data_IF_581575419202
#
_entry.id   IF_581575419202
#
_cell.length_a   1.000
_cell.length_b   1.000
_cell.length_c   1.000
_cell.angle_alpha   90.00
_cell.angle_beta   90.00
_cell.angle_gamma   90.00
#
_symmetry.space_group_name_H-M   'P 1'
#
loop_
_entity.id
_entity.type
_entity.pdbx_description
1 polymer ?
#
# COMPACT_ATOMS: atom_id res chain seq x y z
N UNK A 1 63.75 -12.72 2.26
CA UNK A 1 64.45 -11.88 3.14
C UNK A 1 64.74 -11.18 1.66
N UNK A 2 64.12 -9.87 0.98
CA UNK A 2 62.96 -9.19 1.48
C UNK A 2 62.80 -8.54 -0.25
N UNK A 3 61.33 -8.37 -0.28
CA UNK A 3 60.46 -8.16 -0.14
C UNK A 3 60.52 -6.37 -1.31
N UNK A 4 59.59 -6.33 -1.94
CA UNK A 4 58.69 -5.24 -2.50
C UNK A 4 59.70 -4.53 -4.01
N UNK A 5 58.54 -5.53 -5.25
CA UNK A 5 58.62 -4.36 -6.75
C UNK A 5 56.74 -4.27 -6.96
N UNK A 6 57.18 -2.61 -7.68
CA UNK A 6 55.73 -2.71 -8.07
C UNK A 6 54.29 -1.85 -7.11
N UNK A 7 54.73 -0.56 -7.02
CA UNK A 7 53.50 0.33 -7.02
C UNK A 7 53.06 0.80 -8.74
N UNK A 8 52.02 -0.15 -8.99
CA UNK A 8 51.45 0.68 -9.96
C UNK A 8 50.40 1.24 -9.92
N UNK A 9 50.27 2.50 -9.80
CA UNK A 9 49.11 3.97 -10.06
C UNK A 9 47.47 2.60 -10.56
N UNK A 10 46.88 2.30 -10.30
CA UNK A 10 45.28 2.16 -10.76
C UNK A 10 44.73 3.17 -11.12
N UNK A 11 44.70 4.36 -11.75
CA UNK A 11 43.90 5.27 -12.45
C UNK A 11 42.72 4.57 -12.18
N UNK A 12 41.45 4.74 -11.28
CA UNK A 12 40.50 5.24 -11.52
C UNK A 12 39.84 6.24 -12.70
N UNK A 13 39.37 5.95 -13.76
CA UNK A 13 38.83 6.90 -14.21
C UNK A 13 37.10 6.58 -14.00
N UNK A 14 36.52 7.38 -12.91
CA UNK A 14 35.44 7.63 -13.23
C UNK A 14 35.31 8.57 -13.44
N UNK A 15 33.97 8.13 -15.08
CA UNK A 15 33.51 8.99 -15.77
C UNK A 15 32.23 9.30 -15.49
N UNK A 16 32.32 10.46 -14.59
CA UNK A 16 31.16 11.07 -13.91
C UNK A 16 30.46 11.73 -15.34
N UNK A 17 29.05 10.23 -16.11
CA UNK A 17 28.50 11.04 -16.87
C UNK A 17 27.26 11.89 -15.90
N UNK A 18 27.21 13.31 -16.14
CA UNK A 18 26.69 14.31 -15.88
C UNK A 18 24.99 13.71 -16.96
N UNK A 19 23.78 13.41 -16.00
CA UNK A 19 22.59 13.22 -16.28
C UNK A 19 22.10 14.37 -16.26
N UNK A 20 22.13 14.45 -17.88
CA UNK A 20 21.34 15.87 -18.49
C UNK A 20 19.83 15.03 -17.90
N UNK A 21 18.92 16.18 -17.80
CA UNK A 21 17.32 15.86 -17.27
C UNK A 21 16.98 16.39 -19.31
N UNK A 22 17.13 15.67 -20.03
CA UNK A 22 16.01 15.31 -21.02
C UNK A 22 14.94 14.22 -20.89
N UNK A 23 13.68 14.29 -20.78
CA UNK A 23 12.77 13.59 -20.59
C UNK A 23 12.93 11.72 -21.21
N UNK A 24 13.16 11.47 -20.52
CA UNK A 24 13.50 9.58 -21.38
C UNK A 24 12.13 9.07 -21.66
N UNK A 25 12.18 9.60 -23.25
CA UNK A 25 11.19 8.08 -23.56
C UNK A 25 11.53 6.76 -23.11
N UNK A 26 10.64 5.72 -22.55
CA UNK A 26 10.80 4.57 -22.03
C UNK A 26 11.00 4.09 -23.54
N UNK A 27 12.37 3.04 -23.33
CA UNK A 27 12.62 2.58 -24.72
C UNK A 27 11.66 1.32 -24.85
N UNK A 28 11.39 1.20 -25.99
CA UNK A 28 10.19 0.16 -26.58
C UNK A 28 11.32 -1.11 -26.49
N UNK A 29 10.20 -2.23 -25.97
CA UNK A 29 9.94 -3.48 -26.19
C UNK A 29 11.15 -4.21 -27.14
N UNK A 30 10.81 -3.46 -28.03
CA UNK A 30 12.01 -4.16 -29.15
C UNK A 30 13.15 -3.88 -29.12
N UNK A 31 13.69 -2.81 -28.34
CA UNK A 31 14.89 -1.77 -28.31
C UNK A 31 15.80 -3.03 -27.24
N UNK A 32 14.82 -3.05 -26.07
CA UNK A 32 15.32 -3.89 -25.03
C UNK A 32 15.47 -5.03 -25.32
N UNK A 33 14.54 -5.92 -26.13
CA UNK A 33 14.92 -7.24 -26.66
C UNK A 33 16.11 -7.17 -28.13
N UNK A 34 16.19 -6.18 -28.60
CA UNK A 34 17.39 -6.13 -29.35
C UNK A 34 18.67 -6.01 -28.18
N UNK A 35 18.59 -5.65 -27.09
CA UNK A 35 20.01 -5.12 -26.50
C UNK A 35 20.08 -6.27 -25.48
N UNK A 36 19.24 -7.04 -24.81
CA UNK A 36 19.48 -8.72 -24.48
C UNK A 36 20.01 -9.53 -25.23
N UNK A 37 19.70 -9.37 -26.51
CA UNK A 37 20.13 -10.06 -27.61
C UNK A 37 21.68 -10.05 -27.81
N UNK A 38 21.91 -8.48 -27.88
CA UNK A 38 23.42 -8.30 -28.33
C UNK A 38 24.21 -8.35 -26.91
N UNK A 39 23.45 -8.58 -26.11
CA UNK A 39 24.40 -8.57 -24.18
C UNK A 39 24.97 -10.00 -24.46
N UNK A 40 23.47 -11.40 -24.91
CA UNK A 40 24.03 -12.19 -24.76
C UNK A 40 24.80 -13.04 -25.39
N UNK A 41 24.79 -12.26 -26.87
CA UNK A 41 25.83 -12.46 -28.44
C UNK A 41 27.19 -12.47 -27.46
N UNK A 42 27.39 -11.01 -27.17
CA UNK A 42 28.85 -10.68 -26.51
C UNK A 42 29.25 -11.76 -25.26
N UNK A 43 28.23 -12.37 -24.43
CA UNK A 43 28.47 -13.09 -23.59
C UNK A 43 29.13 -14.66 -23.90
N UNK A 44 28.56 -14.85 -24.96
CA UNK A 44 28.43 -15.90 -25.19
C UNK A 44 29.82 -16.03 -26.08
N UNK A 45 30.00 -15.14 -27.15
CA UNK A 45 31.65 -14.84 -27.59
C UNK A 45 32.80 -15.01 -26.15
N UNK A 46 32.89 -14.09 -25.62
CA UNK A 46 33.70 -14.09 -24.20
C UNK A 46 33.74 -15.30 -24.00
N UNK A 47 32.65 -15.92 -23.25
CA UNK A 47 32.86 -17.54 -22.97
C UNK A 47 33.67 -18.61 -23.82
N UNK A 48 33.53 -18.24 -25.16
CA UNK A 48 34.56 -18.79 -26.45
C UNK A 48 35.98 -18.33 -26.74
N UNK A 49 35.82 -17.40 -26.40
CA UNK A 49 37.40 -16.91 -26.33
C UNK A 49 38.15 -17.08 -25.16
N UNK A 50 37.29 -17.38 -23.69
CA UNK A 50 37.92 -18.07 -22.60
C UNK A 50 37.95 -19.25 -22.80
N UNK A 51 37.46 -19.97 -23.23
CA UNK A 51 37.80 -21.33 -23.26
C UNK A 51 39.02 -22.11 -24.71
N UNK A 52 39.28 -21.06 -24.82
CA UNK A 52 40.30 -21.20 -25.96
C UNK A 52 41.90 -20.67 -25.68
N UNK A 53 41.64 -19.92 -24.72
CA UNK A 53 42.15 -18.82 -23.95
C UNK A 53 43.33 -18.72 -22.74
N UNK A 54 42.46 -19.62 -21.61
CA UNK A 54 42.67 -19.81 -20.33
C UNK A 54 43.40 -21.03 -20.18
N UNK A 55 44.31 -21.26 -19.19
CA UNK A 55 44.67 -22.66 -18.08
C UNK A 55 43.19 -23.03 -17.57
N UNK A 56 43.22 -24.56 -16.54
CA UNK A 56 42.53 -25.09 -16.22
C UNK A 56 42.01 -23.99 -15.19
N UNK A 57 42.57 -23.37 -14.44
CA UNK A 57 42.34 -22.69 -13.34
C UNK A 57 42.25 -21.25 -13.58
N UNK A 58 42.30 -20.42 -14.38
CA UNK A 58 41.68 -19.57 -15.20
C UNK A 58 40.36 -19.81 -15.30
N UNK A 59 40.08 -21.01 -16.29
CA UNK A 59 38.67 -21.28 -16.41
C UNK A 59 37.92 -21.53 -14.84
N UNK A 60 38.38 -21.73 -13.80
CA UNK A 60 37.50 -22.17 -13.23
C UNK A 60 37.26 -20.86 -12.27
N UNK A 61 38.17 -19.81 -12.15
CA UNK A 61 38.29 -18.58 -11.78
C UNK A 61 36.56 -17.75 -12.11
N UNK A 62 36.90 -17.48 -13.59
CA UNK A 62 36.14 -17.51 -14.26
C UNK A 62 34.49 -18.16 -14.17
N UNK A 63 34.37 -19.07 -14.40
CA UNK A 63 33.25 -19.82 -14.58
C UNK A 63 32.79 -19.07 -12.60
N UNK A 64 33.86 -19.16 -11.52
CA UNK A 64 32.98 -18.69 -10.60
C UNK A 64 33.12 -17.16 -10.72
N UNK A 65 33.13 -16.04 -11.65
CA UNK A 65 33.00 -15.23 -11.38
C UNK A 65 31.72 -14.68 -12.45
N UNK A 66 31.38 -15.67 -13.37
CA UNK A 66 30.11 -15.71 -14.63
C UNK A 66 29.01 -15.88 -13.40
N UNK A 67 29.24 -17.32 -12.57
CA UNK A 67 28.25 -17.88 -11.56
C UNK A 67 27.63 -16.77 -10.38
N UNK A 68 28.90 -15.74 -10.15
CA UNK A 68 28.86 -15.07 -8.47
C UNK A 68 27.88 -14.31 -10.18
N UNK A 69 28.51 -13.10 -11.48
CA UNK A 69 27.70 -12.44 -11.70
C UNK A 69 26.33 -12.83 -12.42
N UNK A 70 26.26 -14.05 -12.22
CA UNK A 70 24.96 -14.47 -12.88
C UNK A 70 23.55 -14.49 -11.63
N UNK A 71 24.32 -14.48 -10.30
CA UNK A 71 23.63 -14.52 -9.08
C UNK A 71 23.00 -12.47 -9.16
N UNK A 72 23.87 -11.82 -9.66
CA UNK A 72 24.29 -10.15 -9.57
C UNK A 72 22.74 -9.94 -10.56
N UNK A 73 23.04 -10.56 -11.70
CA UNK A 73 22.14 -10.45 -12.50
C UNK A 73 20.47 -10.56 -12.60
N UNK A 74 20.51 -11.64 -12.04
CA UNK A 74 19.47 -12.39 -12.02
C UNK A 74 18.91 -12.80 -10.50
N UNK A 75 18.99 -11.85 -9.39
CA UNK A 75 18.85 -12.23 -8.07
C UNK A 75 17.95 -12.43 -7.92
N UNK A 76 18.01 -13.42 -7.22
CA UNK A 76 16.67 -14.31 -6.45
C UNK A 76 15.72 -13.12 -5.42
N UNK A 77 16.68 -11.88 -5.06
CA UNK A 77 15.75 -11.24 -4.20
C UNK A 77 16.00 -9.93 -4.51
N UNK A 78 15.20 -9.25 -4.97
CA UNK A 78 14.97 -7.77 -4.83
C UNK A 78 14.78 -6.88 -3.80
N UNK A 79 15.27 -5.91 -3.42
CA UNK A 79 15.26 -5.14 -2.45
C UNK A 79 15.14 -3.41 -2.82
N UNK A 80 13.69 -3.04 -2.47
CA UNK A 80 13.07 -1.83 -2.95
C UNK A 80 12.85 -0.80 -1.96
N UNK A 81 13.42 0.61 -1.81
CA UNK A 81 12.92 1.12 -0.59
C UNK A 81 12.48 2.82 -1.43
N UNK A 82 11.53 3.05 -1.51
CA UNK A 82 10.56 4.12 -2.06
C UNK A 82 9.61 5.00 -0.64
N UNK A 83 9.34 6.21 -0.91
CA UNK A 83 8.22 6.61 -0.08
C UNK A 83 7.77 8.11 0.12
N UNK A 84 7.46 9.27 0.66
CA UNK A 84 6.89 9.95 0.15
C UNK A 84 7.08 11.14 2.15
N UNK A 85 7.47 12.54 1.71
CA UNK A 85 7.35 13.02 2.53
C UNK A 85 6.82 14.18 2.11
N UNK A 86 6.13 15.07 3.11
CA UNK A 86 5.00 16.72 2.71
C UNK A 86 5.78 17.19 4.23
N UNK A 87 5.62 18.96 4.00
CA UNK A 87 5.42 19.32 4.88
C UNK A 87 4.57 20.90 4.38
N UNK A 88 3.96 21.41 5.38
CA UNK A 88 3.45 22.88 4.92
C UNK A 88 3.29 23.85 6.05
N UNK A 89 1.73 24.42 5.82
CA UNK A 89 1.01 25.35 6.95
C UNK A 89 -0.12 25.15 6.22
N UNK A 90 -1.30 25.16 7.82
CA UNK A 90 -2.47 25.09 7.52
C UNK A 90 -2.96 26.29 8.08
N UNK A 91 -4.24 26.84 7.66
CA UNK A 91 -4.67 28.23 8.66
C UNK A 91 -6.38 27.75 8.19
N UNK A 92 -7.24 27.43 9.02
CA UNK A 92 -8.50 27.21 9.54
C UNK A 92 -9.50 28.39 10.20
N UNK A 93 -10.51 28.38 10.03
CA UNK A 93 -11.71 29.00 10.17
C UNK A 93 -11.62 29.22 11.64
N UNK A 94 -11.28 28.14 12.64
CA UNK A 94 -11.74 27.65 13.72
C UNK A 94 -10.06 27.75 15.12
N UNK A 95 -8.84 27.79 14.26
CA UNK A 95 -7.05 28.06 14.48
C UNK A 95 -6.45 28.83 13.94
N UNK A 96 -5.20 28.70 14.65
CA UNK A 96 -4.82 30.33 13.82
C UNK A 96 -3.79 29.04 13.11
N UNK A 97 -3.45 29.55 11.94
CA UNK A 97 -2.55 29.29 10.87
C UNK A 97 -0.94 28.91 11.27
N UNK A 98 -0.90 27.20 10.72
CA UNK A 98 0.68 26.70 11.61
C UNK A 98 1.55 26.19 10.71
N UNK A 99 2.74 26.05 10.71
CA UNK A 99 3.62 25.56 9.89
C UNK A 99 3.20 23.68 10.27
N UNK A 100 3.20 22.83 9.22
CA UNK A 100 3.15 21.48 9.86
C UNK A 100 4.09 20.61 9.14
N UNK A 101 5.02 19.79 9.70
CA UNK A 101 5.31 18.59 8.84
C UNK A 101 4.30 17.54 8.73
N UNK A 102 3.79 17.36 7.44
CA UNK A 102 2.62 16.54 7.09
C UNK A 102 3.17 15.09 7.38
N UNK A 103 3.74 14.27 6.72
CA UNK A 103 4.30 12.99 6.55
C UNK A 103 5.15 13.01 6.38
N UNK A 104 5.94 11.38 6.76
CA UNK A 104 7.24 11.02 6.85
C UNK A 104 6.72 9.37 6.49
N UNK A 105 6.38 9.12 4.90
CA UNK A 105 6.42 7.70 5.04
C UNK A 105 7.36 6.88 4.00
N UNK A 106 8.80 6.34 4.86
CA UNK A 106 9.18 5.30 3.83
C UNK A 106 8.43 3.80 3.38
N UNK A 107 8.84 3.55 2.41
CA UNK A 107 7.78 2.09 2.35
C UNK A 107 9.58 1.21 1.66
N UNK A 108 8.90 0.11 2.32
CA UNK A 108 9.97 -0.95 1.81
C UNK A 108 9.02 -2.14 1.45
N UNK A 109 10.07 -3.00 0.32
CA UNK A 109 9.83 -4.07 -0.66
C UNK A 109 10.70 -5.34 -0.55
N UNK A 110 10.54 -6.00 0.05
CA UNK A 110 11.19 -7.25 -0.54
C UNK A 110 10.51 -7.91 -1.30
N UNK A 111 11.05 -8.49 -2.42
CA UNK A 111 10.35 -9.81 -3.42
C UNK A 111 11.85 -10.91 -3.71
N UNK A 112 10.82 -11.66 -3.50
CA UNK A 112 11.60 -13.09 -3.81
C UNK A 112 10.97 -13.77 -5.04
N UNK A 113 12.17 -13.63 -6.27
CA UNK A 113 11.82 -14.07 -7.33
C UNK A 113 10.23 -13.32 -7.99
N UNK A 114 9.39 -14.33 -8.60
CA UNK A 114 8.05 -13.94 -8.99
C UNK A 114 7.36 -14.84 -7.78
N UNK A 115 7.46 -15.39 -7.00
CA UNK A 115 6.25 -15.75 -5.91
C UNK A 115 5.97 -15.30 -4.96
N UNK A 116 6.93 -14.35 -4.09
CA UNK A 116 6.45 -13.44 -2.65
C UNK A 116 6.90 -12.12 -2.50
N UNK A 117 6.30 -11.69 -2.27
CA UNK A 117 6.60 -9.77 -2.57
C UNK A 117 6.14 -9.74 -0.84
N UNK A 118 6.61 -8.56 0.19
CA UNK A 118 6.53 -8.09 1.19
C UNK A 118 6.64 -6.65 1.28
N UNK A 119 5.71 -6.39 1.61
CA UNK A 119 5.66 -5.14 1.48
C UNK A 119 4.88 -4.19 2.86
N UNK A 120 5.94 -3.36 3.08
CA UNK A 120 5.51 -2.22 4.37
C UNK A 120 5.45 -0.68 3.91
N UNK A 121 5.24 0.05 4.81
CA UNK A 121 4.74 1.63 4.65
C UNK A 121 4.95 1.99 5.75
N UNK A 122 5.73 2.57 6.89
CA UNK A 122 5.41 2.81 7.82
C UNK A 122 5.64 4.76 7.90
N UNK A 123 4.91 4.84 8.83
CA UNK A 123 4.26 6.73 8.60
C UNK A 123 4.82 7.58 10.17
N UNK A 124 5.80 8.56 9.91
CA UNK A 124 6.25 9.22 11.16
C UNK A 124 5.00 10.49 10.75
N UNK A 125 4.85 11.13 11.97
CA UNK A 125 4.47 12.23 12.24
C UNK A 125 4.82 13.31 13.44
N UNK A 126 4.32 14.26 13.48
CA UNK A 126 4.90 15.11 14.56
C UNK A 126 3.65 15.36 15.58
N UNK A 127 3.20 15.41 16.25
CA UNK A 127 2.38 15.58 17.03
C UNK A 127 2.16 17.12 17.77
N UNK A 128 0.77 17.33 17.74
CA UNK A 128 0.53 19.04 18.10
C UNK A 128 1.62 19.12 19.42
N UNK A 129 1.97 18.22 20.65
CA UNK A 129 2.77 18.31 21.60
C UNK A 129 4.42 18.21 20.92
N UNK A 130 4.64 17.73 19.81
CA UNK A 130 5.85 18.18 19.12
C UNK A 130 6.57 16.89 19.71
N UNK A 131 5.77 15.61 19.74
CA UNK A 131 6.22 14.37 19.75
C UNK A 131 6.35 13.43 18.57
N UNK A 132 6.88 12.71 18.19
CA UNK A 132 6.69 11.14 17.07
C UNK A 132 6.00 10.89 17.12
N UNK A 133 4.52 10.57 16.05
CA UNK A 133 3.81 9.39 16.07
C UNK A 133 4.44 8.92 15.22
N UNK A 134 4.02 7.77 15.30
CA UNK A 134 4.59 6.13 14.52
C UNK A 134 3.83 4.97 14.47
N UNK A 135 2.93 5.62 12.80
CA UNK A 135 1.81 3.84 12.48
C UNK A 135 2.58 2.96 11.47
N UNK A 136 2.40 2.14 11.47
CA UNK A 136 2.17 1.31 10.62
C UNK A 136 1.26 1.23 9.69
N UNK A 137 1.08 1.66 8.55
CA UNK A 137 -0.22 1.98 7.36
C UNK A 137 -0.25 0.31 6.77
N UNK A 138 0.74 0.24 6.51
CA UNK A 138 0.54 -1.60 6.04
C UNK A 138 2.09 -2.37 6.90
N UNK A 139 1.47 -3.79 5.86
CA UNK A 139 2.50 -4.67 6.39
C UNK A 139 1.90 -6.23 5.39
N UNK A 140 2.23 -6.01 4.45
CA UNK A 140 1.83 -7.20 3.94
C UNK A 140 2.94 -8.31 3.69
N UNK A 141 2.62 -9.70 2.92
CA UNK A 141 3.39 -10.30 2.62
C UNK A 141 2.05 -11.50 1.54
N UNK A 142 3.03 -11.23 0.32
CA UNK A 142 1.79 -11.37 -1.50
C UNK A 142 2.69 -12.31 -1.78
N UNK A 143 1.84 -13.70 -2.14
CA UNK A 143 2.23 -14.76 -2.47
C UNK A 143 1.62 -14.82 -4.15
N UNK A 144 2.42 -14.55 -4.99
CA UNK A 144 2.06 -14.90 -6.52
C UNK A 144 1.41 -16.19 -6.79
N UNK A 145 0.44 -16.56 -7.06
CA UNK A 145 0.02 -17.64 -7.31
C UNK A 145 -0.11 -18.20 -8.85
N UNK A 146 -0.87 -16.90 -9.87
CA UNK A 146 -0.60 -17.00 -11.04
C UNK A 146 -1.37 -15.70 -11.55
N UNK A 147 -0.98 -15.60 -12.63
CA UNK A 147 -1.37 -13.95 -13.37
C UNK A 147 -2.50 -13.60 -12.99
N UNK A 148 -3.76 -14.16 -12.35
CA UNK A 148 -4.96 -13.97 -12.25
C UNK A 148 -5.11 -13.53 -10.87
N UNK A 149 -4.58 -13.87 -10.02
CA UNK A 149 -4.47 -14.28 -8.40
C UNK A 149 -3.54 -14.08 -7.39
N UNK A 150 -3.38 -13.25 -6.32
CA UNK A 150 -2.55 -12.88 -5.46
C UNK A 150 -2.81 -13.46 -4.04
N UNK A 151 -2.64 -14.21 -3.44
CA UNK A 151 -3.22 -14.29 -1.66
C UNK A 151 -2.35 -13.45 -1.09
N UNK A 152 -2.82 -12.52 -0.38
CA UNK A 152 -2.49 -10.96 0.51
C UNK A 152 -2.54 -11.76 2.03
N UNK A 153 -1.89 -11.19 2.68
CA UNK A 153 -1.59 -11.82 4.25
C UNK A 153 -1.22 -10.43 5.37
N UNK A 154 -1.95 -9.93 6.11
CA UNK A 154 -0.83 -8.75 7.26
C UNK A 154 -2.18 -7.86 7.24
N UNK A 155 -1.99 -6.84 7.23
CA UNK A 155 -2.10 -5.57 7.68
C UNK A 155 -2.27 -4.97 6.19
N UNK A 156 -3.37 -4.53 5.28
CA UNK A 156 -3.23 -4.46 3.97
C UNK A 156 -4.19 -3.05 3.99
N UNK A 157 -4.00 -2.15 2.77
CA UNK A 157 -4.82 -1.51 2.88
C UNK A 157 -6.54 -1.38 2.31
N UNK A 158 -7.56 -1.14 2.36
CA UNK A 158 -9.46 -1.62 2.56
C UNK A 158 -9.22 -1.40 1.18
N UNK A 159 -10.03 -2.74 0.38
CA UNK A 159 -10.32 -2.87 -0.98
C UNK A 159 -11.44 -1.81 -0.89
N UNK A 160 -12.06 -1.48 -0.28
CA UNK A 160 -12.89 -0.86 -0.29
C UNK A 160 -13.38 0.58 -0.90
N UNK A 161 -13.76 0.84 -2.42
CA UNK A 161 -13.22 2.24 -3.01
C UNK A 161 -11.57 2.37 -3.56
N UNK A 162 -12.04 3.31 -3.84
CA UNK A 162 -10.77 3.59 -4.48
C UNK A 162 -9.45 4.96 -4.10
N UNK A 163 -9.87 5.29 -3.26
CA UNK A 163 -9.08 7.00 -2.67
C UNK A 163 -7.83 6.24 -2.09
N UNK A 164 -8.51 4.88 -1.00
CA UNK A 164 -7.49 4.96 0.26
C UNK A 164 -6.37 3.64 -0.66
N UNK A 165 -6.68 3.06 -1.64
CA UNK A 165 -5.70 2.21 -2.58
C UNK A 165 -5.00 2.67 -3.31
N UNK A 166 -5.17 3.97 -3.80
CA UNK A 166 -4.88 5.05 -5.27
C UNK A 166 -4.21 5.84 -4.86
N UNK A 167 -4.76 6.77 -3.92
CA UNK A 167 -4.24 8.12 -3.32
C UNK A 167 -4.29 8.61 -1.58
N UNK A 168 -3.81 7.65 -1.40
CA UNK A 168 -3.96 8.39 0.04
C UNK A 168 -2.03 8.97 0.07
N UNK A 169 -1.26 8.50 -1.02
CA UNK A 169 -0.16 8.80 -0.34
C UNK A 169 -0.27 10.48 -1.39
N UNK A 170 0.41 11.63 -0.52
CA UNK A 170 0.40 13.26 -0.32
C UNK A 170 0.74 13.68 -1.90
N UNK A 171 2.23 13.23 -2.26
CA UNK A 171 2.50 13.23 -3.87
C UNK A 171 1.36 12.58 -4.84
N UNK A 172 0.39 11.93 -4.30
CA UNK A 172 -0.38 11.55 -5.53
C UNK A 172 -1.68 12.60 -5.44
N UNK A 173 -1.94 12.52 -4.41
CA UNK A 173 -3.19 13.42 -4.05
C UNK A 173 -3.12 14.91 -4.21
N UNK A 174 -4.25 15.29 -5.10
CA UNK A 174 -4.08 16.79 -5.69
C UNK A 174 -5.39 17.53 -5.13
N UNK A 175 -5.63 17.07 -3.68
CA UNK A 175 -6.42 17.76 -2.74
C UNK A 175 -5.03 18.45 -1.53
N UNK A 176 -5.60 19.25 -1.04
CA UNK A 176 -3.90 19.69 0.11
C UNK A 176 -4.46 18.91 1.40
N UNK A 177 -5.55 17.90 1.37
CA UNK A 177 -6.08 17.07 2.32
C UNK A 177 -6.51 15.82 1.79
N UNK A 178 -6.59 14.47 2.64
CA UNK A 178 -7.50 13.52 2.28
C UNK A 178 -9.14 14.45 2.03
N UNK A 179 -10.12 14.02 1.67
CA UNK A 179 -11.52 14.14 1.76
C UNK A 179 -12.04 13.92 3.34
N UNK A 180 -12.76 14.90 3.46
CA UNK A 180 -13.83 14.32 4.51
C UNK A 180 -14.12 13.12 4.71
N UNK A 181 -13.82 12.27 5.89
CA UNK A 181 -14.18 11.11 6.20
C UNK A 181 -13.60 9.76 5.14
N UNK A 182 -12.73 10.50 4.54
CA UNK A 182 -11.71 9.27 3.90
C UNK A 182 -10.07 9.70 5.06
N UNK A 183 -10.45 10.03 6.15
CA UNK A 183 -9.60 10.39 7.33
C UNK A 183 -9.69 8.75 8.51
N UNK A 184 -8.78 9.00 9.38
CA UNK A 184 -9.80 8.53 10.75
C UNK A 184 -10.68 8.60 11.43
N UNK A 185 -11.28 7.38 11.39
CA UNK A 185 -12.34 7.70 12.06
C UNK A 185 -13.97 7.82 11.21
N UNK A 186 -13.61 7.79 9.79
CA UNK A 186 -14.23 7.88 8.92
C UNK A 186 -15.14 7.30 8.87
N UNK A 187 -15.80 7.67 7.63
CA UNK A 187 -17.02 6.70 6.70
C UNK A 187 -16.14 5.40 5.58
N UNK A 188 -15.44 5.48 5.46
CA UNK A 188 -14.35 4.82 4.53
C UNK A 188 -13.43 4.26 5.32
N UNK A 189 -13.27 2.70 4.99
CA UNK A 189 -12.15 1.80 5.28
C UNK A 189 -11.01 2.42 4.98
N UNK A 190 -9.80 1.93 6.23
CA UNK A 190 -9.10 2.70 5.81
C UNK A 190 -8.02 1.62 5.76
N UNK A 191 -7.76 0.02 6.16
CA UNK A 191 -7.11 -0.83 6.24
C UNK A 191 -7.43 -2.10 6.95
N UNK A 192 -7.33 -3.29 6.61
CA UNK A 192 -7.63 -4.62 7.46
C UNK A 192 -6.94 -5.30 7.73
N UNK A 193 -6.73 -6.26 8.97
CA UNK A 193 -5.71 -6.98 9.22
C UNK A 193 -6.39 -8.66 8.73
N UNK A 194 -6.28 -9.54 8.02
CA UNK A 194 -6.38 -10.65 7.80
C UNK A 194 -5.64 -11.25 6.32
N UNK A 195 -6.54 -11.59 5.48
CA UNK A 195 -6.40 -11.96 4.31
C UNK A 195 -7.04 -11.83 3.03
N UNK A 196 -6.44 -11.42 2.12
CA UNK A 196 -7.39 -10.65 0.96
C UNK A 196 -6.52 -11.54 -0.55
N UNK A 197 -7.62 -11.98 -0.96
CA UNK A 197 -7.67 -12.57 -2.11
C UNK A 197 -7.50 -11.25 -3.63
N UNK A 198 -6.77 -11.36 -4.13
CA UNK A 198 -6.70 -9.92 -5.21
C UNK A 198 -6.67 -11.09 -6.97
N UNK A 199 -6.80 -9.65 -7.56
CA UNK A 199 -6.92 -10.14 -8.75
C UNK A 199 -6.89 -9.53 -10.19
N UNK A 200 -7.32 -10.02 -11.35
CA UNK A 200 -8.18 -9.35 -12.69
C UNK A 200 -8.07 -10.42 -13.56
N UNK A 201 -9.01 -10.50 -14.71
CA UNK A 201 -9.07 -11.43 -15.56
C UNK A 201 -9.77 -10.69 -17.13
N UNK A 202 -9.40 -10.74 -17.81
CA UNK A 202 -10.35 -10.28 -19.07
C UNK A 202 -11.78 -10.85 -19.22
N UNK A 203 -12.92 -10.06 -19.92
CA UNK A 203 -14.11 -10.56 -20.15
C UNK A 203 -14.25 -9.99 -21.66
N UNK A 204 -13.81 -10.44 -22.65
CA UNK A 204 -13.43 -9.84 -24.06
C UNK A 204 -13.07 -9.12 -24.20
N UNK A 205 -13.22 -7.68 -24.11
CA UNK A 205 -12.51 -6.54 -24.51
C UNK A 205 -12.24 -5.98 -22.96
N UNK A 206 -13.16 -6.40 -22.42
CA UNK A 206 -13.49 -5.75 -20.58
C UNK A 206 -12.27 -6.12 -19.92
N UNK A 207 -11.62 -5.23 -19.18
CA UNK A 207 -10.66 -5.97 -18.13
C UNK A 207 -11.21 -6.00 -16.79
N UNK A 208 -11.22 -6.89 -15.92
CA UNK A 208 -11.44 -6.23 -14.90
C UNK A 208 -10.86 -6.72 -13.55
N UNK A 209 -10.78 -5.87 -12.54
CA UNK A 209 -9.93 -6.04 -11.02
C UNK A 209 -11.33 -6.76 -10.10
N UNK A 210 -10.49 -7.64 -9.43
CA UNK A 210 -11.05 -8.03 -8.05
C UNK A 210 -10.70 -7.77 -6.76
N UNK A 211 -10.88 -7.82 -5.26
CA UNK A 211 -10.24 -8.11 -4.55
C UNK A 211 -11.15 -8.88 -3.41
N UNK A 212 -11.48 -9.67 -2.36
CA UNK A 212 -11.83 -10.16 -1.66
C UNK A 212 -11.40 -10.30 -0.40
N UNK A 213 -12.12 -10.34 0.82
CA UNK A 213 -10.66 -10.11 1.96
C UNK A 213 -11.45 -11.11 3.10
N UNK A 214 -11.29 -11.15 4.19
CA UNK A 214 -11.63 -11.60 5.48
C UNK A 214 -10.86 -10.82 6.15
N UNK A 215 -10.95 -10.51 7.33
CA UNK A 215 -10.44 -9.99 8.29
C UNK A 215 -11.34 -9.81 9.80
N UNK A 216 -10.00 -9.48 10.66
CA UNK A 216 -11.28 -8.74 12.10
C UNK A 216 -11.36 -7.67 11.90
N UNK A 217 -12.68 -7.58 12.69
CA UNK A 217 -13.71 -6.61 12.57
C UNK A 217 -12.84 -5.23 12.71
N UNK A 218 -13.97 -3.61 12.58
CA UNK A 218 -13.21 -2.54 12.80
C UNK A 218 -13.74 -2.14 14.62
N UNK A 219 -13.16 -1.23 15.08
CA UNK A 219 -13.62 -1.30 16.84
C UNK A 219 -14.60 0.36 16.42
N UNK A 220 -15.34 0.37 17.53
CA UNK A 220 -16.51 1.68 17.62
C UNK A 220 -16.11 2.26 18.73
N UNK A 221 -15.78 4.00 18.53
CA UNK A 221 -15.87 4.45 19.54
C UNK A 221 -17.43 5.18 20.01
N UNK A 222 -17.26 5.44 20.90
CA UNK A 222 -18.69 5.37 21.87
C UNK A 222 -18.36 7.16 22.23
N UNK A 223 -19.32 7.74 22.98
CA UNK A 223 -19.48 9.07 23.30
C UNK A 223 -20.34 9.01 24.03
N UNK A 224 -20.67 9.70 25.22
CA UNK A 224 -21.24 9.85 26.46
C UNK A 224 -21.93 11.58 26.14
N UNK A 225 -22.91 11.56 25.60
CA UNK A 225 -23.31 13.18 25.82
C UNK A 225 -24.88 13.15 26.18
N UNK A 226 -25.37 13.57 26.91
CA UNK A 226 -26.88 14.47 27.59
C UNK A 226 -27.19 13.30 28.63
N UNK A 227 -26.30 12.65 29.07
CA UNK A 227 -26.61 11.55 29.84
C UNK A 227 -26.88 9.65 29.17
N UNK A 228 -27.10 10.17 28.21
CA UNK A 228 -27.06 8.60 27.43
C UNK A 228 -25.64 8.63 26.02
N UNK A 229 -25.17 6.84 25.89
CA UNK A 229 -24.21 6.54 24.79
C UNK A 229 -24.77 6.68 23.42
N UNK A 230 -23.88 7.41 22.79
CA UNK A 230 -23.92 7.31 21.05
C UNK A 230 -22.68 7.01 20.43
N UNK A 231 -22.70 6.72 19.28
CA UNK A 231 -21.59 6.33 18.58
C UNK A 231 -20.85 7.47 17.86
N UNK A 232 -19.32 7.67 18.44
CA UNK A 232 -18.35 9.10 17.43
C UNK A 232 -18.57 8.83 16.08
N UNK A 233 -17.77 7.41 16.26
CA UNK A 233 -16.87 6.84 15.52
C UNK A 233 -16.75 5.19 14.80
N UNK A 234 -16.10 5.29 13.65
CA UNK A 234 -15.58 3.62 13.19
C UNK A 234 -14.43 3.60 13.15
N UNK A 235 -12.97 3.02 13.97
CA UNK A 235 -11.66 2.62 13.75
C UNK A 235 -11.77 1.47 12.55
N UNK A 236 -11.67 1.96 11.29
CA UNK A 236 -11.11 1.06 10.40
C UNK A 236 -9.87 1.02 10.27
N UNK A 237 -9.32 1.37 11.10
CA UNK A 237 -7.36 1.43 10.83
C UNK A 237 -7.15 -0.45 11.04
N UNK A 238 -7.67 -1.33 11.28
CA UNK A 238 -7.19 -2.52 11.10
C UNK A 238 -6.47 -2.97 12.42
N UNK A 239 -7.08 -3.50 12.56
CA UNK A 239 -7.05 -3.78 14.56
C UNK A 239 -5.79 -5.61 14.24
N UNK A 240 -5.14 -5.53 14.92
CA UNK A 240 -4.42 -6.66 15.73
C UNK A 240 -5.43 -8.16 15.94
N UNK A 241 -6.02 -6.75 17.61
CA UNK A 241 -7.06 -7.68 17.76
C UNK A 241 -7.88 -7.86 17.44
N UNK A 242 -9.09 -8.93 18.23
CA UNK A 242 -10.69 -9.35 17.47
C UNK A 242 -11.44 -9.53 18.75
N UNK A 243 -11.97 -8.38 19.74
CA UNK A 243 -12.45 -8.34 20.85
C UNK A 243 -13.36 -9.24 20.75
N UNK A 244 -14.57 -9.57 19.72
CA UNK A 244 -15.50 -9.84 20.04
C UNK A 244 -15.30 -11.48 19.07
N UNK A 245 -14.33 -11.64 18.10
CA UNK A 245 -13.82 -13.28 17.91
C UNK A 245 -15.10 -13.35 16.48
N UNK A 246 -15.24 -12.45 16.00
CA UNK A 246 -16.38 -12.24 14.83
C UNK A 246 -15.44 -11.54 13.55
N UNK A 247 -16.09 -12.01 12.23
CA UNK A 247 -15.12 -11.28 11.27
C UNK A 247 -15.44 -10.91 10.16
N UNK A 248 -14.60 -9.87 9.06
CA UNK A 248 -15.33 -9.11 8.57
C UNK A 248 -15.22 -9.98 7.40
N UNK A 249 -15.70 -9.75 6.07
CA UNK A 249 -15.60 -10.65 4.76
C UNK A 249 -15.96 -9.15 4.07
N UNK A 250 -15.46 -8.60 2.96
CA UNK A 250 -15.56 -8.03 1.89
C UNK A 250 -14.97 -8.06 0.79
N UNK A 251 -15.34 -6.86 -0.41
CA UNK A 251 -14.25 -7.00 -1.50
C UNK A 251 -14.84 -5.78 -2.27
N UNK A 252 -14.01 -5.59 -3.83
CA UNK A 252 -14.18 -4.80 -4.75
C UNK A 252 -13.94 -5.46 -5.92
N UNK A 253 -15.02 -5.11 -6.77
CA UNK A 253 -14.62 -5.13 -7.88
C UNK A 253 -14.98 -4.41 -9.16
N UNK A 254 -14.03 -4.33 -9.64
CA UNK A 254 -13.58 -2.87 -10.76
C UNK A 254 -13.82 -3.40 -12.16
N UNK A 255 -14.11 -2.75 -13.16
CA UNK A 255 -14.47 -2.91 -14.48
C UNK A 255 -14.31 -1.85 -15.13
N UNK A 256 -13.18 -2.35 -16.45
CA UNK A 256 -12.20 -1.36 -17.13
C UNK A 256 -12.77 -1.14 -18.70
N UNK A 257 -14.24 -1.21 -19.18
CA UNK A 257 -14.61 -1.17 -20.22
C UNK A 257 -13.72 -0.67 -21.83
N UNK A 258 -13.10 0.16 -21.13
CA UNK A 258 -11.87 0.84 -22.47
C UNK A 258 -10.66 1.62 -21.69
N UNK A 259 -9.62 1.47 -22.47
CA UNK A 259 -8.31 2.57 -21.74
C UNK A 259 -9.05 3.79 -21.34
N UNK A 260 -8.86 3.96 -19.75
CA UNK A 260 -8.46 5.18 -18.70
C UNK A 260 -10.19 5.39 -18.39
N UNK A 261 -10.88 4.60 -18.01
CA UNK A 261 -12.42 4.29 -17.35
C UNK A 261 -12.23 3.13 -16.74
N UNK A 262 -12.41 3.03 -15.37
CA UNK A 262 -12.88 2.15 -14.89
C UNK A 262 -14.25 2.77 -13.58
N UNK A 263 -14.86 1.38 -13.33
CA UNK A 263 -16.24 1.59 -12.22
C UNK A 263 -15.72 0.28 -11.44
N UNK A 264 -15.90 1.00 -9.85
CA UNK A 264 -15.57 -0.09 -8.86
C UNK A 264 -16.97 0.12 -8.36
N UNK A 265 -17.27 -1.33 -7.50
CA UNK A 265 -18.46 -1.26 -6.32
C UNK A 265 -17.79 -1.83 -5.47
N UNK A 266 -18.01 -2.06 -4.52
CA UNK A 266 -17.20 -2.18 -2.79
C UNK A 266 -18.51 -2.77 -2.14
N UNK A 267 -18.18 -3.61 -0.95
CA UNK A 267 -19.05 -3.60 -0.06
C UNK A 267 -18.32 -4.44 1.34
N UNK A 268 -18.85 -4.26 2.17
CA UNK A 268 -18.04 -5.24 3.62
C UNK A 268 -19.36 -6.02 4.49
N UNK A 269 -19.38 -6.57 5.20
CA UNK A 269 -20.32 -7.08 6.14
C UNK A 269 -19.45 -8.14 7.21
N UNK A 270 -20.08 -8.01 8.66
CA UNK A 270 -20.24 -8.58 9.38
C UNK A 270 -20.08 -7.74 10.73
N UNK A 271 -19.26 -7.86 11.88
CA UNK A 271 -19.33 -7.35 13.32
C UNK A 271 -18.31 -6.18 13.61
N UNK A 272 -18.61 -5.41 14.37
CA UNK A 272 -17.62 -4.54 14.70
C UNK A 272 -18.24 -4.55 16.58
N UNK A 273 -17.37 -3.57 17.74
CA UNK A 273 -17.38 -3.74 18.83
C UNK A 273 -16.94 -2.90 19.90
N UNK A 274 -17.70 -1.72 20.21
CA UNK A 274 -17.06 -0.66 20.98
C UNK A 274 -16.08 -0.96 21.97
N UNK A 275 -14.98 -0.51 21.54
CA UNK A 275 -13.68 -0.83 22.75
C UNK A 275 -12.62 0.58 23.08
N UNK A 276 -13.53 1.70 22.82
CA UNK A 276 -13.17 3.05 23.35
C UNK A 276 -14.47 4.05 23.28
N UNK A 277 -14.41 4.64 24.87
CA UNK A 277 -15.29 6.12 25.00
C UNK A 277 -14.38 7.12 24.57
N UNK A 278 -14.95 8.40 24.00
CA UNK A 278 -14.58 9.50 23.49
C UNK A 278 -14.07 10.24 25.41
N UNK A 279 -13.15 10.85 25.42
CA UNK A 279 -12.64 11.57 26.35
C UNK A 279 -13.28 10.67 28.11
N UNK A 280 -13.30 9.65 28.00
CA UNK A 280 -13.88 8.42 28.76
C UNK A 280 -13.12 7.25 29.50
N UNK A 281 -13.71 6.47 30.72
CA UNK A 281 -12.89 5.69 31.03
C UNK A 281 -13.18 4.57 30.26
N UNK A 282 -12.62 3.60 29.49
CA UNK A 282 -13.03 2.44 28.28
C UNK A 282 -12.89 1.00 29.37
N UNK A 283 -12.01 1.25 30.61
CA UNK A 283 -12.29 0.14 31.14
C UNK A 283 -13.54 -0.84 31.96
N UNK A 284 -14.96 -0.02 31.54
CA UNK A 284 -16.02 -0.61 32.17
C UNK A 284 -16.46 -1.17 30.47
N UNK A 285 -15.78 -1.38 29.72
CA UNK A 285 -16.47 -1.76 27.84
C UNK A 285 -16.21 -3.68 28.44
N UNK A 286 -15.77 -4.24 28.98
CA UNK A 286 -15.25 -5.93 28.98
C UNK A 286 -16.91 -6.54 28.59
N UNK A 287 -17.50 -6.02 28.62
CA UNK A 287 -18.84 -6.70 28.55
C UNK A 287 -19.96 -6.57 26.79
N UNK A 288 -19.34 -5.47 25.90
CA UNK A 288 -19.96 -4.78 24.82
C UNK A 288 -20.03 -6.13 23.72
N UNK A 289 -21.44 -5.73 23.60
CA UNK A 289 -21.66 -7.28 22.33
C UNK A 289 -21.43 -6.82 21.15
N UNK A 290 -21.37 -7.25 20.17
CA UNK A 290 -20.76 -7.56 18.38
C UNK A 290 -21.85 -6.62 18.23
N UNK A 291 -21.64 -5.75 16.88
CA UNK A 291 -22.78 -5.06 16.26
C UNK A 291 -23.06 -5.48 14.78
N UNK A 292 -23.71 -5.09 14.27
CA UNK A 292 -23.92 -5.41 12.64
C UNK A 292 -22.45 -4.21 12.24
N UNK A 293 -21.95 -4.67 11.40
CA UNK A 293 -21.14 -3.83 10.57
C UNK A 293 -21.54 -3.93 8.63
N UNK A 294 -21.54 -2.88 8.50
CA UNK A 294 -22.12 -3.11 7.24
C UNK A 294 -21.30 -1.85 5.93
N UNK A 295 -20.95 -2.21 4.80
CA UNK A 295 -20.11 -1.27 4.01
C UNK A 295 -20.67 -1.24 2.99
N UNK A 296 -20.79 -0.18 2.02
CA UNK A 296 -21.05 -0.30 0.61
C UNK A 296 -20.22 1.34 -0.18
N UNK A 297 -19.95 1.13 -1.41
CA UNK A 297 -19.32 1.77 -1.81
C UNK A 297 -19.26 1.65 -3.42
N UNK A 298 -19.41 2.88 -4.18
CA UNK A 298 -18.56 2.81 -5.41
C UNK A 298 -18.00 4.11 -5.86
N UNK A 299 -17.57 3.64 -6.60
CA UNK A 299 -15.83 4.29 -7.48
C UNK A 299 -15.98 5.01 -8.90
N UNK A 300 -15.32 5.74 -9.95
CA UNK A 300 -15.17 5.54 -10.98
C UNK A 300 -13.55 6.94 -11.24
N UNK A 301 -13.03 6.20 -12.01
CA UNK A 301 -11.71 7.43 -12.66
C UNK A 301 -11.73 6.85 -14.49
N UNK A 302 -11.71 8.14 -14.65
CA UNK A 302 -11.81 8.74 -15.86
C UNK A 302 -10.45 9.15 -16.06
N UNK A 303 -9.45 9.21 -16.98
CA UNK A 303 -8.34 9.76 -17.70
C UNK A 303 -8.76 9.80 -19.34
N UNK A 304 -8.68 11.26 -19.79
CA UNK A 304 -8.22 11.57 -21.12
C UNK A 304 -7.60 12.86 -21.13
N UNK A 305 -6.21 11.75 -21.99
CA UNK A 305 -5.20 12.95 -21.93
C UNK A 305 -4.66 13.26 -20.95
N UNK A 306 -4.38 14.40 -20.72
CA UNK A 306 -3.96 15.21 -19.32
C UNK A 306 -5.32 15.49 -18.24
N UNK A 307 -6.22 15.67 -18.63
CA UNK A 307 -7.53 15.90 -18.27
C UNK A 307 -7.58 14.38 -16.81
N UNK A 308 -7.79 14.08 -15.69
CA UNK A 308 -8.54 13.08 -14.88
C UNK A 308 -9.55 13.29 -14.17
N UNK A 309 -10.57 13.12 -13.76
CA UNK A 309 -12.07 13.00 -13.73
C UNK A 309 -11.75 11.51 -12.57
N UNK A 310 -12.14 11.94 -11.13
CA UNK A 310 -12.74 10.54 -10.36
C UNK A 310 -13.68 11.05 -8.91
N UNK A 311 -14.32 9.94 -8.81
CA UNK A 311 -14.79 10.14 -7.31
C UNK A 311 -15.48 9.33 -6.87
N UNK A 312 -15.80 8.79 -6.13
CA UNK A 312 -16.05 7.83 -4.45
C UNK A 312 -17.37 8.19 -3.90
N UNK A 313 -18.22 7.42 -3.30
CA UNK A 313 -19.01 7.21 -2.39
C UNK A 313 -18.80 6.08 -1.68
N UNK A 314 -18.94 5.88 -0.34
CA UNK A 314 -19.05 5.15 0.73
C UNK A 314 -19.75 5.52 1.49
N UNK A 315 -20.65 4.23 1.68
CA UNK A 315 -21.44 4.75 3.29
C UNK A 315 -21.06 3.17 4.73
N UNK A 316 -21.13 3.65 5.46
CA UNK A 316 -20.99 2.79 6.77
C UNK A 316 -21.72 2.89 7.50
N UNK A 317 -23.03 1.54 7.99
CA UNK A 317 -23.55 1.60 8.43
C UNK A 317 -22.94 0.34 9.84
N UNK A 318 -23.74 0.86 11.46
CA UNK A 318 -23.51 0.23 12.45
C UNK A 318 -24.83 0.07 13.24
N UNK A 319 -24.79 -1.01 13.23
CA UNK A 319 -26.19 -1.92 14.12
C UNK A 319 -26.70 -1.15 15.57
N UNK A 320 -27.87 -1.37 16.09
CA UNK A 320 -27.67 -0.39 17.40
C UNK A 320 -27.41 -1.93 18.34
N UNK A 321 -27.07 -1.62 19.55
CA UNK A 321 -26.51 -2.58 20.39
C UNK A 321 -28.12 -1.72 21.62
N UNK A 322 -29.11 -3.18 21.76
CA UNK A 322 -30.65 -2.49 23.03
C UNK A 322 -30.50 -2.77 24.06
N UNK A 323 -29.16 -3.22 24.63
CA UNK A 323 -29.03 -3.36 26.22
C UNK A 323 -27.99 -4.27 26.40
N UNK A 324 -27.11 -4.85 25.56
CA UNK A 324 -26.29 -5.90 26.07
C UNK A 324 -24.90 -5.37 26.90
N UNK A 325 -24.24 -4.07 26.07
CA UNK A 325 -23.26 -3.46 26.50
C UNK A 325 -23.45 -1.96 27.79
N UNK A 326 -22.58 -1.71 27.98
CA UNK A 326 -21.79 -0.45 28.74
C UNK A 326 -22.36 0.51 27.99
N UNK A 327 -22.16 0.55 26.90
CA UNK A 327 -22.12 1.73 25.69
C UNK A 327 -23.14 1.41 24.71
N UNK A 328 -24.19 0.83 25.27
CA UNK A 328 -25.88 0.58 24.77
C UNK A 328 -26.06 1.66 23.93
N UNK A 329 -26.33 1.50 22.70
CA UNK A 329 -26.62 2.67 22.01
C UNK A 329 -27.89 2.46 20.45
N UNK A 330 -28.10 3.64 19.93
CA UNK A 330 -28.97 3.38 18.87
C UNK A 330 -27.52 3.09 17.84
N UNK A 331 -28.03 2.37 16.84
CA UNK A 331 -27.23 2.92 15.46
C UNK A 331 -26.59 3.52 14.68
N UNK A 332 -25.67 3.67 13.98
CA UNK A 332 -24.91 5.23 13.71
C UNK A 332 -24.49 4.57 11.64
N UNK A 333 -25.15 5.62 10.65
CA UNK A 333 -24.47 5.76 9.42
C UNK A 333 -23.56 6.88 9.49
N UNK A 334 -22.25 6.48 8.80
CA UNK A 334 -21.33 7.64 8.07
C UNK A 334 -21.41 7.40 6.39
N UNK A 335 -21.61 8.88 6.16
CA UNK A 335 -21.93 8.87 4.33
C UNK A 335 -20.69 9.62 4.02
N UNK A 336 -19.41 9.17 2.99
CA UNK A 336 -18.41 10.38 2.22
C UNK A 336 -18.88 9.87 0.89
N UNK A 337 -18.29 11.06 0.45
CA UNK A 337 -18.02 11.17 -0.93
C UNK A 337 -17.08 12.42 -1.06
N UNK A 338 -16.46 11.90 -2.43
CA UNK A 338 -15.40 13.07 -3.00
C UNK A 338 -15.44 13.20 -4.76
N UNK A 339 -14.82 14.15 -5.36
CA UNK A 339 -14.62 14.45 -6.89
C UNK A 339 -13.49 15.11 -7.01
N UNK A 340 -12.84 14.63 -7.83
CA UNK A 340 -11.06 15.47 -8.12
C UNK A 340 -11.25 15.75 -9.71
#
# INVERSE_FOLDING_TARGET
MNINRVAKTIVFAVVASSFSTAALAEPSVEELAERLERMQQEMDQLKQQLKNSATKEEVLVIKKDVATAGEWLQPDTLIHMAGYADVGYTDSESEDGSFNVGTFAPIFHFQYRDLVMLESELEFEVGDDGETETNLEYLTIDWFINDYMVLVGGKFVSPIGQFRQNLHPSWINKLPSAPPGFGHDGAAPVTDVGFQLRGGFPIGNIRTNYAVYVSNGPELKAEFEDGEYELDGVEAEGFGADGDGEKVVGGRLGIIPFVGFELGLSAASGKATVTSIEDGDSSALSDEGARDYDVIGADFSWQYKAFNLRGEYVETEVGADTGSGTAASEGATWETWYTQ
#
